data_IF_484480756837
#
_entry.id   IF_484480756837
#
_cell.length_a   1.000
_cell.length_b   1.000
_cell.length_c   1.000
_cell.angle_alpha   90.00
_cell.angle_beta   90.00
_cell.angle_gamma   90.00
#
_symmetry.space_group_name_H-M   'P 1'
#
loop_
_entity.id
_entity.type
_entity.pdbx_description
1 polymer ?
#
# COMPACT_ATOMS: atom_id res chain seq x y z
N UNK A 1 -4.65 -12.50 9.36
CA UNK A 1 -4.03 -11.83 8.54
C UNK A 1 -2.76 -12.07 9.35
N UNK A 2 -2.82 -11.82 10.63
CA UNK A 2 -1.25 -12.23 11.73
C UNK A 2 -0.44 -13.78 11.46
N UNK A 3 -1.07 -14.47 10.69
CA UNK A 3 -1.13 -16.03 10.89
C UNK A 3 -0.38 -15.63 9.54
N UNK A 4 -0.19 -15.16 8.87
CA UNK A 4 0.23 -15.17 7.26
C UNK A 4 1.62 -13.91 7.48
N UNK A 5 1.47 -12.94 7.84
CA UNK A 5 2.08 -11.39 8.25
C UNK A 5 2.03 -11.56 9.95
N UNK A 6 3.18 -11.85 10.25
CA UNK A 6 2.98 -12.25 11.77
C UNK A 6 3.67 -10.74 12.64
N UNK A 7 4.26 -10.24 11.57
CA UNK A 7 4.83 -8.21 11.93
C UNK A 7 3.71 -7.39 11.41
N UNK A 8 2.85 -8.05 10.96
CA UNK A 8 1.34 -6.99 10.61
C UNK A 8 1.37 -5.76 11.91
N UNK A 9 1.22 -4.68 11.60
CA UNK A 9 0.97 -3.36 12.61
C UNK A 9 -0.21 -3.77 13.77
N UNK A 10 0.28 -3.20 14.47
CA UNK A 10 -1.24 -3.24 15.54
C UNK A 10 -2.28 -2.01 15.57
N UNK A 11 -2.04 -1.34 14.85
CA UNK A 11 -2.71 0.21 14.33
C UNK A 11 -3.38 -0.68 12.87
N UNK A 12 -2.91 -1.28 12.16
CA UNK A 12 -3.62 -1.61 10.92
C UNK A 12 -4.59 -2.17 11.39
N UNK A 13 -4.64 -3.36 12.25
CA UNK A 13 -5.36 -4.34 12.79
C UNK A 13 -6.52 -3.85 13.87
N UNK A 14 -6.26 -2.33 14.27
CA UNK A 14 -7.30 -1.60 14.77
C UNK A 14 -8.18 -1.41 13.77
N UNK A 15 -7.49 -0.28 13.17
CA UNK A 15 -8.30 -0.02 11.77
C UNK A 15 -9.18 -1.04 10.91
N UNK A 16 -8.90 -2.04 10.41
CA UNK A 16 -9.66 -3.36 10.23
C UNK A 16 -10.51 -3.69 11.06
N UNK A 17 -10.74 -3.67 12.48
CA UNK A 17 -11.63 -3.83 13.02
C UNK A 17 -12.47 -3.18 13.28
N UNK A 18 -12.44 -1.46 12.93
CA UNK A 18 -13.65 -0.51 12.75
C UNK A 18 -14.03 -0.53 11.14
N UNK A 19 -13.09 -0.92 9.89
CA UNK A 19 -13.51 -0.74 8.60
C UNK A 19 -12.81 -1.77 8.13
N UNK A 20 -13.31 -2.78 7.76
CA UNK A 20 -12.51 -4.21 7.11
C UNK A 20 -12.58 -3.99 5.71
N UNK A 21 -11.98 -3.35 5.39
CA UNK A 21 -11.48 -2.76 3.71
C UNK A 21 -12.82 -1.92 3.93
N UNK A 22 -12.77 -0.85 2.66
CA UNK A 22 -13.08 0.14 2.23
C UNK A 22 -13.58 0.11 0.60
N UNK A 23 -13.35 -0.78 -0.20
CA UNK A 23 -13.35 -1.36 -1.35
C UNK A 23 -14.23 -2.31 -1.57
N UNK A 24 -15.98 -2.02 -2.36
CA UNK A 24 -16.28 -3.06 -3.02
C UNK A 24 -17.04 -3.73 -1.62
N UNK A 25 -17.55 -2.44 -0.39
CA UNK A 25 -18.51 -3.52 -0.19
C UNK A 25 -19.71 -3.31 0.02
N UNK A 26 -20.56 -3.82 0.78
CA UNK A 26 -22.31 -3.86 0.46
C UNK A 26 -22.57 -3.30 1.43
N UNK A 27 -23.37 -2.50 1.71
CA UNK A 27 -24.28 -1.51 2.95
C UNK A 27 -25.76 -1.35 1.81
N UNK A 28 -26.38 -1.97 2.66
CA UNK A 28 -28.27 -1.73 2.43
C UNK A 28 -28.84 -2.36 0.52
N UNK A 29 -27.94 -3.30 0.67
CA UNK A 29 -28.43 -4.14 -0.82
C UNK A 29 -27.58 -3.12 -1.85
N UNK A 30 -27.00 -2.40 -1.79
CA UNK A 30 -25.77 -1.21 -2.47
C UNK A 30 -24.82 -1.59 -2.30
N UNK A 31 -23.52 -1.63 -3.24
CA UNK A 31 -22.30 -2.15 -3.22
C UNK A 31 -21.48 -0.15 -3.07
N UNK A 32 -20.72 0.17 -1.88
CA UNK A 32 -20.22 0.76 -1.96
C UNK A 32 -18.64 1.11 -1.91
N UNK A 33 -18.15 1.80 -2.34
CA UNK A 33 -16.16 2.15 -2.30
C UNK A 33 -16.42 3.41 -1.56
N UNK A 34 -15.24 3.27 -0.61
CA UNK A 34 -14.78 4.78 0.22
C UNK A 34 -13.55 4.63 -0.15
N UNK A 35 -12.63 5.96 0.13
CA UNK A 35 -11.66 6.43 -0.51
C UNK A 35 -11.53 6.27 1.10
N UNK A 36 -10.21 6.26 1.86
CA UNK A 36 -9.73 6.39 3.37
C UNK A 36 -8.77 6.79 3.69
N UNK A 37 -7.57 6.67 2.44
CA UNK A 37 -6.07 6.54 2.56
C UNK A 37 -5.83 7.14 1.55
N UNK A 38 -4.51 7.65 1.51
CA UNK A 38 -3.59 8.76 0.38
C UNK A 38 -2.34 8.15 0.69
N UNK A 39 -1.75 9.27 -0.57
CA UNK A 39 -0.13 8.75 -0.62
C UNK A 39 0.47 10.30 -0.72
N UNK A 40 2.38 10.46 -0.92
CA UNK A 40 2.89 11.77 -1.19
C UNK A 40 2.24 11.85 -2.58
N UNK A 41 1.20 10.94 -3.58
CA UNK A 41 1.04 11.78 -4.60
C UNK A 41 -0.77 12.27 -4.46
N UNK A 42 -0.93 13.59 -4.14
CA UNK A 42 -2.00 14.07 -3.90
C UNK A 42 -3.51 13.91 -5.16
N UNK A 43 -2.97 13.29 -6.69
CA UNK A 43 -3.99 13.18 -7.23
C UNK A 43 -4.74 11.89 -7.26
N UNK A 44 -4.18 11.03 -6.59
CA UNK A 44 -4.70 9.25 -5.96
C UNK A 44 -4.95 9.19 -4.94
N UNK A 45 -6.37 9.26 -4.78
CA UNK A 45 -7.28 8.73 -3.03
C UNK A 45 -7.10 7.20 -3.53
N UNK A 46 -7.12 6.31 -1.95
CA UNK A 46 -6.87 5.03 -2.12
C UNK A 46 -7.76 4.46 -0.66
N UNK A 47 -7.82 3.11 -1.69
CA UNK A 47 -9.09 2.47 -0.72
C UNK A 47 -8.55 1.63 0.22
N UNK A 48 -8.63 1.15 1.45
CA UNK A 48 -8.28 0.44 2.04
C UNK A 48 -8.77 -1.23 1.95
N UNK A 49 -8.00 -2.08 1.30
CA UNK A 49 -8.16 -3.43 1.42
C UNK A 49 -8.49 -4.36 2.41
N UNK A 50 -9.90 -4.88 2.25
CA UNK A 50 -10.04 -5.67 3.60
C UNK A 50 -9.25 -6.96 4.18
N UNK A 51 -9.17 -7.65 5.01
CA UNK A 51 -8.10 -8.18 5.75
C UNK A 51 -8.02 -9.81 4.56
N UNK A 52 -8.92 -10.18 4.16
CA UNK A 52 -9.25 -10.87 2.80
C UNK A 52 -8.65 -11.00 1.79
N UNK A 53 -8.67 -9.63 1.25
CA UNK A 53 -8.49 -8.79 -0.02
C UNK A 53 -7.15 -9.09 0.34
N UNK A 54 -6.71 -8.68 1.47
CA UNK A 54 -5.11 -8.50 1.62
C UNK A 54 -4.58 -9.98 1.31
N UNK A 55 -4.58 -10.82 2.11
CA UNK A 55 -4.13 -12.49 1.93
C UNK A 55 -4.97 -13.24 0.45
N UNK A 56 -5.82 -12.31 -0.50
CA UNK A 56 -5.67 -13.18 -1.60
C UNK A 56 -5.46 -11.97 -2.81
N UNK A 57 -4.31 -11.23 -2.26
CA UNK A 57 -3.12 -10.18 -3.18
C UNK A 57 -2.64 -11.14 -3.64
N UNK A 58 -2.66 -10.84 -5.27
CA UNK A 58 -1.33 -10.78 -5.74
C UNK A 58 -0.30 -10.26 -6.50
N UNK A 59 -0.41 -9.43 -5.88
CA UNK A 59 0.36 -8.26 -6.24
C UNK A 59 2.00 -8.12 -5.36
N UNK A 60 2.49 -8.38 -4.36
CA UNK A 60 3.06 -8.64 -4.36
C UNK A 60 4.18 -9.22 -4.54
N UNK A 61 3.66 -10.67 -5.31
CA UNK A 61 4.25 -11.38 -5.93
C UNK A 61 4.61 -11.04 -7.72
N UNK A 62 3.55 -10.22 -7.95
CA UNK A 62 3.83 -9.40 -9.05
C UNK A 62 4.78 -8.44 -8.78
N UNK A 63 4.77 -7.64 -8.20
CA UNK A 63 5.84 -6.42 -8.27
C UNK A 63 7.39 -7.00 -7.67
N UNK A 64 7.08 -8.10 -7.53
CA UNK A 64 8.73 -8.73 -6.99
C UNK A 64 8.91 -9.72 -8.32
N UNK A 65 8.54 -9.97 -9.07
CA UNK A 65 8.86 -10.88 -10.25
C UNK A 65 9.37 -9.44 -11.08
N UNK A 66 8.35 -8.34 -11.23
CA UNK A 66 8.71 -7.14 -11.75
C UNK A 66 9.93 -6.79 -11.51
N UNK A 67 9.99 -6.38 -10.63
CA UNK A 67 11.45 -5.86 -10.24
C UNK A 67 12.76 -6.56 -10.37
N UNK A 68 12.42 -8.18 -10.31
CA UNK A 68 13.53 -8.83 -10.99
C UNK A 68 13.57 -8.91 -12.11
N UNK A 69 12.80 -8.91 -13.03
CA UNK A 69 13.28 -8.64 -14.40
C UNK A 69 13.77 -7.28 -15.00
N UNK A 70 12.90 -6.11 -14.42
CA UNK A 70 13.48 -4.86 -14.97
C UNK A 70 14.41 -3.67 -14.07
N UNK A 71 14.39 -4.43 -13.36
CA UNK A 71 15.56 -3.39 -12.48
C UNK A 71 17.27 -3.73 -13.05
N UNK A 72 17.35 -4.24 -13.83
CA UNK A 72 18.21 -4.85 -14.81
C UNK A 72 18.61 -3.80 -15.87
N UNK A 73 17.25 -3.04 -16.45
CA UNK A 73 17.48 -1.91 -17.12
C UNK A 73 17.31 -0.77 -16.51
N UNK A 74 17.86 0.21 -16.98
CA UNK A 74 18.08 1.50 -15.65
C UNK A 74 16.80 2.63 -15.52
N UNK A 75 15.30 2.02 -15.60
CA UNK A 75 14.36 2.90 -15.80
C UNK A 75 13.29 2.80 -14.71
N UNK A 76 13.78 2.09 -13.74
CA UNK A 76 12.83 2.42 -12.69
C UNK A 76 13.51 2.92 -11.66
N UNK A 77 12.92 4.26 -10.89
CA UNK A 77 12.88 4.52 -9.47
C UNK A 77 12.76 3.56 -8.39
N UNK A 78 13.90 3.68 -7.78
CA UNK A 78 13.75 2.58 -6.37
C UNK A 78 14.39 3.27 -5.18
N UNK A 79 14.27 3.55 -4.46
CA UNK A 79 14.05 3.93 -2.93
C UNK A 79 15.38 2.90 -2.29
N UNK A 80 16.29 3.61 -1.91
CA UNK A 80 18.04 2.31 -1.06
C UNK A 80 17.21 1.49 -0.16
N UNK A 81 16.41 2.20 0.24
CA UNK A 81 15.30 1.42 1.98
C UNK A 81 14.85 0.18 1.30
N UNK A 82 14.48 0.09 0.49
CA UNK A 82 14.19 -1.18 -0.77
C UNK A 82 15.08 -2.24 -0.70
N UNK A 83 14.38 -3.31 -0.27
CA UNK A 83 15.11 -4.70 -0.42
C UNK A 83 14.81 -5.13 -2.17
N UNK A 84 16.62 -5.15 -2.83
CA UNK A 84 16.73 -5.49 -4.18
C UNK A 84 16.56 -7.07 -3.97
N UNK A 85 16.57 -7.62 -3.25
CA UNK A 85 16.34 -9.53 -3.02
C UNK A 85 14.81 -9.77 -3.35
N UNK A 86 14.64 -9.49 -4.38
CA UNK A 86 12.56 -9.90 -4.77
C UNK A 86 12.09 -11.24 -4.33
N UNK A 87 13.29 -12.14 -4.29
CA UNK A 87 12.83 -13.47 -3.94
C UNK A 87 12.87 -13.59 -2.26
N UNK A 88 13.47 -12.89 -1.45
CA UNK A 88 12.88 -12.90 -0.02
C UNK A 88 12.38 -11.66 0.38
N UNK A 89 11.43 -10.83 -0.69
CA UNK A 89 10.62 -9.89 -0.18
C UNK A 89 9.54 -10.34 0.44
N UNK A 90 9.04 -9.86 1.56
CA UNK A 90 7.60 -9.88 2.16
C UNK A 90 7.10 -8.57 2.44
N UNK A 91 6.29 -8.56 1.42
CA UNK A 91 5.06 -7.11 1.40
C UNK A 91 3.66 -7.94 2.05
N UNK A 92 3.13 -6.53 2.18
CA UNK A 92 2.02 -6.51 2.79
C UNK A 92 1.27 -5.59 2.36
N UNK A 93 0.44 -6.25 1.10
CA UNK A 93 0.02 -5.41 -0.02
C UNK A 93 -1.28 -4.91 0.97
N UNK A 94 -1.92 -3.54 1.44
CA UNK A 94 -2.67 -3.09 2.19
C UNK A 94 -3.81 -1.72 1.11
N UNK A 95 -3.55 -1.64 0.40
CA UNK A 95 -4.38 -0.26 -0.51
C UNK A 95 -4.23 -0.48 -2.05
N UNK A 96 -4.89 0.13 -2.45
CA UNK A 96 -5.13 0.17 -3.71
C UNK A 96 -5.76 1.64 -4.16
N UNK A 97 -5.44 2.60 -5.29
CA UNK A 97 -5.62 3.86 -5.59
C UNK A 97 -6.91 3.67 -6.56
N UNK A 98 -7.35 4.70 -6.80
CA UNK A 98 -8.66 4.93 -7.31
C UNK A 98 -8.97 3.91 -8.62
N UNK A 99 -8.23 3.40 -9.15
CA UNK A 99 -8.79 2.82 -10.25
C UNK A 99 -7.77 1.24 -9.92
N UNK A 100 -8.12 0.70 -9.12
CA UNK A 100 -8.30 -0.59 -8.43
C UNK A 100 -6.50 -1.02 -8.55
N UNK A 101 -5.52 -0.11 -8.30
CA UNK A 101 -4.29 -0.25 -8.17
C UNK A 101 -3.47 -0.23 -9.49
N UNK A 102 -4.02 0.03 -10.51
CA UNK A 102 -3.83 0.23 -11.60
C UNK A 102 -2.74 0.89 -11.63
N UNK A 103 -2.85 2.37 -11.76
CA UNK A 103 -1.56 3.36 -11.17
C UNK A 103 -1.00 3.37 -9.92
N UNK A 104 -1.15 2.85 -9.04
CA UNK A 104 -0.41 3.46 -7.73
C UNK A 104 -1.25 1.89 -6.56
N UNK A 105 -0.29 1.29 -5.47
CA UNK A 105 -0.56 0.78 -5.06
C UNK A 105 0.33 0.90 -3.57
N UNK A 106 -0.07 0.52 -1.98
CA UNK A 106 0.75 0.75 -0.91
C UNK A 106 1.06 -0.68 -0.32
N UNK A 107 2.27 -0.39 0.19
CA UNK A 107 2.33 -1.94 0.75
C UNK A 107 2.96 -1.72 2.15
N UNK A 108 3.12 -2.46 3.30
CA UNK A 108 3.94 -2.41 4.40
C UNK A 108 5.36 -3.53 3.47
N UNK A 109 6.42 -3.16 3.98
CA UNK A 109 7.22 -3.69 3.54
C UNK A 109 7.68 -4.37 4.99
N UNK A 110 8.05 -5.72 4.76
CA UNK A 110 8.38 -6.55 6.45
C UNK A 110 9.60 -7.03 6.08
N UNK A 111 10.35 -7.01 5.11
CA UNK A 111 11.60 -6.95 4.56
C UNK A 111 12.56 -6.15 3.74
N UNK A 112 12.99 -4.95 4.35
CA UNK A 112 13.47 -4.02 4.00
C UNK A 112 14.86 -4.03 3.36
N UNK A 113 15.83 -3.20 2.99
CA UNK A 113 17.08 -3.30 2.99
C UNK A 113 17.69 -3.15 3.92
N UNK A 114 18.95 -3.15 4.34
CA UNK A 114 19.92 -2.78 5.14
C UNK A 114 20.02 -1.04 5.26
N UNK A 115 18.97 -0.38 4.72
CA UNK A 115 19.01 1.02 4.91
C UNK A 115 17.80 1.05 5.44
N UNK A 116 16.86 0.12 5.23
CA UNK A 116 15.27 0.51 5.95
C UNK A 116 14.60 -0.25 6.64
N UNK A 117 13.44 0.15 7.00
CA UNK A 117 12.88 -0.01 8.30
C UNK A 117 11.52 -1.30 8.48
N UNK A 118 11.70 -2.54 9.04
CA UNK A 118 11.08 -3.82 9.13
C UNK A 118 9.67 -2.81 9.66
N UNK A 119 8.28 -2.60 8.79
CA UNK A 119 6.96 -1.88 8.82
C UNK A 119 6.97 -0.49 8.16
N UNK A 120 7.91 -0.09 7.53
CA UNK A 120 7.98 0.84 6.00
C UNK A 120 6.85 1.05 4.93
N UNK A 121 6.31 2.14 5.08
CA UNK A 121 5.43 2.09 3.55
C UNK A 121 6.11 2.17 2.32
N UNK A 122 6.32 1.21 1.71
CA UNK A 122 6.32 1.48 -0.03
C UNK A 122 5.36 2.14 -0.54
N UNK A 123 4.94 2.84 -1.42
CA UNK A 123 4.32 3.24 -2.79
C UNK A 123 4.95 2.59 -4.13
N UNK A 124 4.48 2.08 -4.48
CA UNK A 124 4.13 1.68 -6.39
C UNK A 124 3.52 2.54 -6.99
N UNK A 125 4.05 3.19 -8.33
CA UNK A 125 3.58 3.96 -8.70
C UNK A 125 4.38 3.72 -10.49
N UNK A 126 3.04 3.55 -11.11
CA UNK A 126 3.23 2.81 -12.79
C UNK A 126 2.93 4.58 -13.63
N UNK A 127 3.97 4.35 -14.48
CA UNK A 127 4.65 5.43 -15.02
C UNK A 127 4.50 6.59 -15.12
N UNK A 128 5.60 7.00 -14.47
CA UNK A 128 7.21 6.48 -14.91
C UNK A 128 7.10 5.52 -13.16
N UNK A 129 7.68 4.09 -13.82
CA UNK A 129 7.67 2.83 -12.44
C UNK A 129 8.11 3.73 -11.58
N UNK A 130 8.18 3.49 -10.29
CA UNK A 130 9.22 4.25 -9.10
C UNK A 130 8.07 3.21 -7.62
N UNK A 131 9.45 2.68 -6.80
CA UNK A 131 8.93 2.43 -5.72
C UNK A 131 9.55 3.36 -4.63
N UNK A 132 8.91 3.96 -3.94
CA UNK A 132 9.45 5.26 -3.12
C UNK A 132 8.82 4.82 -1.44
N UNK A 133 9.70 4.71 -0.56
CA UNK A 133 9.27 4.95 1.02
C UNK A 133 8.34 5.91 1.59
N UNK A 134 7.48 5.99 1.80
CA UNK A 134 6.70 7.03 1.53
C UNK A 134 6.40 7.49 3.64
N UNK A 135 6.61 6.53 4.13
CA UNK A 135 7.00 6.42 5.99
C UNK A 135 7.58 5.24 6.27
N UNK A 136 7.94 5.52 7.90
CA UNK A 136 8.77 4.83 8.51
C UNK A 136 8.09 3.59 9.54
N UNK A 137 6.84 3.61 9.13
CA UNK A 137 5.58 2.70 9.58
C UNK A 137 4.72 3.09 9.55
N UNK A 138 3.55 2.15 9.88
CA UNK A 138 2.20 2.55 9.28
C UNK A 138 1.76 3.73 10.51
N UNK A 139 2.36 3.35 11.50
CA UNK A 139 1.80 4.22 12.44
C UNK A 139 2.14 6.07 11.81
N UNK A 140 3.29 6.53 11.60
CA UNK A 140 3.63 7.49 11.05
C UNK A 140 2.78 7.68 10.13
N UNK A 141 2.27 6.93 8.74
CA UNK A 141 1.73 6.86 7.60
C UNK A 141 0.38 8.07 8.34
N UNK A 142 -0.51 7.26 9.00
CA UNK A 142 -1.38 7.66 9.30
C UNK A 142 -1.21 8.74 10.13
N UNK A 143 -0.39 9.24 11.02
CA UNK A 143 -0.06 10.40 11.66
C UNK A 143 0.26 11.32 10.34
N UNK A 144 0.68 10.94 9.12
CA UNK A 144 0.92 12.29 8.15
C UNK A 144 -0.57 12.46 7.28
N UNK A 145 -1.53 11.61 7.06
CA UNK A 145 -2.96 11.64 6.89
C UNK A 145 -3.68 12.52 7.75
N UNK A 146 -3.32 12.39 9.17
CA UNK A 146 -4.02 13.18 9.86
C UNK A 146 -3.57 14.39 9.63
N UNK A 147 -2.72 14.86 9.92
CA UNK A 147 -1.74 16.32 9.56
C UNK A 147 -2.30 17.02 8.26
N UNK A 148 -2.33 16.14 7.12
CA UNK A 148 -2.55 16.54 5.91
C UNK A 148 -4.11 17.13 5.71
N UNK A 149 -4.73 16.96 6.96
CA UNK A 149 -6.34 16.51 6.73
C UNK A 149 -6.71 16.46 5.72
N UNK A 150 -6.55 15.08 5.55
CA UNK A 150 -6.87 14.44 4.02
C UNK A 150 -7.33 14.96 2.50
N UNK A 151 -6.17 16.08 2.57
CA UNK A 151 -6.24 16.92 1.54
C UNK A 151 -6.44 16.07 0.18
N UNK A 152 -5.92 14.64 -0.01
CA UNK A 152 -6.28 13.74 -1.27
C UNK A 152 -7.73 13.34 -1.65
N UNK A 153 -8.47 13.71 -0.53
CA UNK A 153 -10.12 13.55 -0.65
C UNK A 153 -10.58 15.05 -1.40
N UNK A 154 -10.80 14.85 -2.48
CA UNK A 154 -11.37 15.90 -3.21
C UNK A 154 -13.31 16.03 -3.42
N UNK A 155 -14.39 17.06 -3.27
CA UNK A 155 -15.51 16.78 -3.29
C UNK A 155 -16.26 16.34 -4.74
N UNK A 156 -15.08 15.95 -5.79
CA UNK A 156 -15.40 15.64 -6.79
C UNK A 156 -15.04 14.49 -6.79
N UNK A 157 -14.69 13.70 -5.84
CA UNK A 157 -14.62 12.01 -5.42
C UNK A 157 -15.66 11.47 -5.32
N UNK A 158 -16.66 12.30 -5.21
CA UNK A 158 -18.20 11.41 -4.81
C UNK A 158 -19.32 11.44 -5.39
#
# INVERSE_FOLDING_TARGET
LQATYPQTPASLLELLSFADGTYWREYQGETVSLFLLGSDIMEYPYYLLSARQMLESKSPQYLSDYINRVYPAEDVAVDDRITRDAANACWLHFSDCMNNGGTSQLFIDLTPSVSGKGGQIVRYLHDPDELEVIADSFDEYLLALIEDRYDFIHEDDF
#
